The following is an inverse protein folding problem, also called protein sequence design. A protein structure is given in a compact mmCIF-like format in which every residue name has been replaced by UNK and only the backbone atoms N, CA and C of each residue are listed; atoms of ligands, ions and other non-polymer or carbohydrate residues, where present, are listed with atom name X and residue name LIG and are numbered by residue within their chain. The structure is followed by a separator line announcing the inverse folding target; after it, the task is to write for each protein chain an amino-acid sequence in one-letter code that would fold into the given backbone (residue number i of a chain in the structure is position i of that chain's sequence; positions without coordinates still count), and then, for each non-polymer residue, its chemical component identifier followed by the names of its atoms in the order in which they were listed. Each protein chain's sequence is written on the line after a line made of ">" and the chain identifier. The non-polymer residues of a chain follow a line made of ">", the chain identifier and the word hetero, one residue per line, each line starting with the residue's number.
data_IF_155555781213
#
_entry.id   IF_155555781213
#
_cell.length_a   1.000
_cell.length_b   1.000
_cell.length_c   1.000
_cell.angle_alpha   90.00
_cell.angle_beta   90.00
_cell.angle_gamma   90.00
#
_symmetry.space_group_name_H-M   'P 1'
#
loop_
_entity.id
_entity.type
_entity.pdbx_description
1 polymer ?
#
# COMPACT_ATOMS: atom_id res chain seq x y z
N UNK A 1 39.29 20.91 11.77
CA UNK A 1 38.70 19.70 11.98
C UNK A 1 37.27 20.47 11.77
N UNK A 2 36.81 19.74 10.42
CA UNK A 2 35.42 20.35 10.38
C UNK A 2 34.56 18.75 10.15
N UNK A 3 34.05 19.01 11.61
CA UNK A 3 33.27 17.67 11.54
C UNK A 3 31.99 17.74 10.53
N UNK A 4 31.68 16.98 9.62
CA UNK A 4 30.52 16.48 8.24
C UNK A 4 29.43 15.90 9.51
N UNK A 5 28.84 17.03 10.16
CA UNK A 5 27.15 15.81 10.72
C UNK A 5 26.89 15.48 9.31
N UNK A 6 26.98 14.16 9.67
CA UNK A 6 26.19 13.00 8.77
C UNK A 6 24.73 13.35 9.38
N UNK A 7 23.88 14.34 7.60
CA UNK A 7 22.38 14.56 8.24
C UNK A 7 21.95 12.74 8.24
N UNK A 8 21.86 12.48 9.27
CA UNK A 8 20.49 11.15 9.94
C UNK A 8 20.03 11.14 8.94
N UNK A 9 19.69 10.60 7.57
CA UNK A 9 18.42 10.89 6.68
C UNK A 9 17.19 10.09 7.26
N UNK A 10 16.42 10.39 8.31
CA UNK A 10 15.33 9.72 9.13
C UNK A 10 14.62 8.95 8.04
N UNK A 11 14.69 7.76 8.85
CA UNK A 11 13.58 6.68 7.85
C UNK A 11 12.47 7.03 8.01
N UNK A 12 11.50 6.82 6.48
CA UNK A 12 10.33 7.31 6.95
C UNK A 12 9.39 6.28 7.41
N UNK A 13 8.44 6.70 8.34
CA UNK A 13 7.60 5.68 9.26
C UNK A 13 6.32 5.63 8.86
N UNK A 14 4.86 5.20 9.52
CA UNK A 14 3.56 5.26 9.19
C UNK A 14 3.24 6.48 9.67
N UNK A 15 4.08 7.26 11.07
CA UNK A 15 3.91 8.69 11.33
C UNK A 15 3.75 9.89 10.06
N UNK A 16 4.69 9.59 9.41
CA UNK A 16 4.68 10.27 8.39
C UNK A 16 3.60 10.11 7.48
N UNK A 17 2.54 9.42 7.47
CA UNK A 17 1.38 9.05 6.87
C UNK A 17 -0.04 10.49 7.43
N UNK A 18 0.06 11.36 6.27
CA UNK A 18 -0.45 12.51 6.80
C UNK A 18 -1.67 12.61 6.18
N UNK A 19 -2.86 12.91 7.57
CA UNK A 19 -4.36 13.67 6.64
C UNK A 19 -5.04 12.19 7.28
N UNK A 20 -6.55 12.64 7.00
CA UNK A 20 -7.42 11.37 6.99
C UNK A 20 -6.94 10.66 5.44
N UNK A 21 -6.17 9.52 5.71
CA UNK A 21 -6.59 8.45 5.20
C UNK A 21 -7.87 7.61 5.03
N UNK A 22 -8.49 7.19 3.57
CA UNK A 22 -9.59 6.29 3.28
C UNK A 22 -9.07 5.21 3.69
N UNK A 23 -9.97 3.91 4.16
CA UNK A 23 -9.96 2.68 3.46
C UNK A 23 -9.68 2.45 1.94
N UNK A 24 -9.80 0.84 1.64
CA UNK A 24 -9.52 0.80 -0.03
C UNK A 24 -11.13 0.39 -0.19
N UNK A 25 -11.66 -0.03 0.65
CA UNK A 25 -13.47 0.02 0.32
C UNK A 25 -14.00 1.34 0.19
N UNK A 26 -13.93 2.36 1.11
CA UNK A 26 -13.84 3.39 1.15
C UNK A 26 -13.45 4.55 0.02
N UNK A 27 -12.24 4.60 -0.63
CA UNK A 27 -11.75 4.96 -1.67
C UNK A 27 -12.15 4.22 -3.03
N UNK A 28 -12.53 2.98 -3.10
CA UNK A 28 -12.99 2.26 -4.20
C UNK A 28 -14.43 2.53 -4.37
N UNK A 29 -15.57 3.28 -3.30
CA UNK A 29 -17.15 4.21 -3.83
C UNK A 29 -16.82 5.60 -3.93
N UNK A 30 -15.57 5.79 -3.50
CA UNK A 30 -15.16 7.07 -3.95
C UNK A 30 -14.68 7.62 -4.97
N UNK A 31 -13.86 7.22 -5.69
CA UNK A 31 -13.18 7.37 -6.83
C UNK A 31 -13.64 7.29 -8.14
N UNK A 32 -12.96 7.75 -9.18
CA UNK A 32 -13.70 8.18 -10.61
C UNK A 32 -14.69 7.29 -11.04
N UNK A 33 -15.74 7.31 -11.44
CA UNK A 33 -16.85 6.44 -12.07
C UNK A 33 -16.33 5.23 -12.72
N UNK A 34 -14.72 6.04 -14.10
CA UNK A 34 -14.49 5.78 -14.99
C UNK A 34 -13.43 4.59 -14.38
N UNK A 35 -12.78 4.59 -13.57
CA UNK A 35 -12.19 3.33 -12.97
C UNK A 35 -12.58 2.44 -11.87
N UNK A 36 -13.73 2.98 -10.91
CA UNK A 36 -14.49 2.63 -10.29
C UNK A 36 -14.96 1.11 -10.20
N UNK A 37 -15.51 1.05 -11.23
CA UNK A 37 -16.33 -0.31 -11.72
C UNK A 37 -15.22 -1.71 -11.89
N UNK A 38 -14.56 -1.07 -12.48
CA UNK A 38 -13.20 -2.45 -12.32
C UNK A 38 -12.93 -3.05 -10.66
N UNK A 39 -12.81 -1.84 -10.34
CA UNK A 39 -11.95 -2.63 -8.55
C UNK A 39 -13.21 -2.98 -8.19
N UNK A 40 -14.49 -2.73 -8.20
CA UNK A 40 -15.78 -3.62 -7.69
C UNK A 40 -15.75 -5.03 -8.34
N UNK A 41 -15.63 -5.16 -9.78
CA UNK A 41 -15.59 -5.99 -10.15
C UNK A 41 -14.42 -7.14 -9.50
N UNK A 42 -13.20 -6.78 -9.66
CA UNK A 42 -12.39 -7.65 -8.61
C UNK A 42 -12.50 -7.83 -7.43
N UNK A 43 -12.91 -7.10 -6.56
CA UNK A 43 -13.58 -7.35 -5.32
C UNK A 43 -14.69 -8.35 -5.53
N UNK A 44 -15.79 -8.24 -6.03
CA UNK A 44 -16.98 -9.15 -6.04
C UNK A 44 -16.74 -10.63 -6.72
N UNK A 45 -15.19 -11.16 -7.03
CA UNK A 45 -14.88 -12.01 -7.75
C UNK A 45 -13.97 -12.78 -7.31
N UNK A 46 -13.09 -12.13 -6.42
CA UNK A 46 -11.96 -12.25 -5.69
C UNK A 46 -12.69 -13.31 -4.08
N UNK A 47 -12.27 -14.53 -4.04
CA UNK A 47 -11.95 -14.70 -2.45
C UNK A 47 -10.59 -14.76 -1.75
N UNK A 48 -10.35 -14.43 -1.00
CA UNK A 48 -9.28 -14.49 -0.13
C UNK A 48 -8.58 -16.16 -0.01
N UNK A 49 -7.51 -16.57 0.39
CA UNK A 49 -6.61 -17.26 0.31
C UNK A 49 -7.20 -17.76 2.26
N UNK A 50 -7.94 -19.27 2.41
CA UNK A 50 -8.58 -18.64 3.65
C UNK A 50 -7.35 -19.15 5.00
N UNK A 51 -6.25 -19.98 4.70
CA UNK A 51 -5.47 -19.81 5.51
C UNK A 51 -4.51 -18.84 5.77
N UNK A 52 -4.13 -18.15 4.64
CA UNK A 52 -3.38 -16.89 4.86
C UNK A 52 -4.38 -15.63 5.20
N UNK A 53 -5.89 -15.53 5.31
CA UNK A 53 -7.02 -14.81 5.87
C UNK A 53 -6.48 -15.18 7.19
N UNK A 54 -6.82 -16.54 7.83
CA UNK A 54 -7.00 -17.29 8.98
C UNK A 54 -5.54 -15.94 10.08
N UNK A 55 -4.37 -16.64 9.22
CA UNK A 55 -2.87 -15.63 9.89
C UNK A 55 -3.31 -14.53 9.99
N UNK A 56 -3.81 -13.54 9.16
CA UNK A 56 -3.59 -12.04 8.77
C UNK A 56 -4.69 -11.52 10.39
N UNK A 57 -5.77 -12.19 10.53
CA UNK A 57 -6.42 -12.30 12.25
C UNK A 57 -5.62 -12.04 12.90
N UNK A 58 -5.01 -13.22 13.87
CA UNK A 58 -3.42 -12.57 14.41
C UNK A 58 -2.81 -11.69 14.18
N UNK A 59 -2.25 -10.99 13.37
CA UNK A 59 -1.72 -9.65 12.90
C UNK A 59 -2.39 -8.24 12.64
N UNK A 60 -3.80 -8.30 12.28
CA UNK A 60 -4.25 -7.63 12.48
C UNK A 60 -4.20 -6.00 13.41
N UNK A 61 -4.58 -6.15 14.73
CA UNK A 61 -3.91 -5.30 15.80
C UNK A 61 -2.90 -4.76 15.86
N UNK A 62 -1.68 -5.10 15.18
CA UNK A 62 -0.14 -5.43 15.05
C UNK A 62 0.48 -4.48 14.49
N UNK A 63 -0.53 -4.95 12.86
CA UNK A 63 0.21 -4.33 11.55
C UNK A 63 -0.38 -2.93 10.88
N UNK A 64 -0.11 -2.31 10.40
CA UNK A 64 -0.77 -1.29 9.37
C UNK A 64 -0.26 -1.58 8.16
N UNK A 65 -1.25 -1.42 6.90
CA UNK A 65 -0.73 -1.75 5.66
C UNK A 65 -1.51 -0.12 4.62
N UNK A 66 -0.15 0.29 4.38
CA UNK A 66 -0.39 1.57 3.18
C UNK A 66 -0.27 1.25 1.82
N UNK A 67 -0.90 1.31 1.35
CA UNK A 67 -0.90 1.33 -0.31
C UNK A 67 -1.33 2.44 -0.92
N UNK A 68 -0.12 2.62 -2.02
CA UNK A 68 0.13 3.88 -2.89
C UNK A 68 -0.71 3.39 -4.39
N UNK A 69 -0.88 4.17 -4.95
CA UNK A 69 -1.63 3.86 -6.54
C UNK A 69 -1.88 4.87 -7.37
N UNK A 70 -2.18 4.37 -8.38
CA UNK A 70 -2.54 5.13 -10.05
C UNK A 70 -4.13 4.38 -10.15
N UNK A 71 -4.91 5.06 -10.12
CA UNK A 71 -6.25 4.47 -10.00
C UNK A 71 -6.44 4.07 -11.44
N UNK A 72 -5.57 4.40 -12.75
CA UNK A 72 -5.96 3.82 -13.87
C UNK A 72 -4.78 2.58 -13.77
N UNK A 73 -4.00 2.54 -13.02
CA UNK A 73 -3.02 1.23 -13.10
C UNK A 73 -3.95 -0.08 -13.31
N UNK A 74 -3.37 -1.06 -14.21
CA UNK A 74 -4.18 -2.65 -14.39
C UNK A 74 -3.66 -3.30 -12.85
N UNK A 75 -2.34 -3.30 -12.02
CA UNK A 75 -2.11 -4.14 -11.23
C UNK A 75 -2.82 -3.44 -9.99
N UNK A 76 -3.30 -1.80 -9.45
CA UNK A 76 -3.86 -1.94 -8.81
C UNK A 76 -5.19 -2.13 -8.71
N UNK A 77 -5.56 -2.56 -9.70
CA UNK A 77 -7.36 -2.91 -10.14
C UNK A 77 -6.82 -4.91 -9.65
N UNK A 78 -5.92 -5.09 -9.69
CA UNK A 78 -6.05 -6.57 -8.88
C UNK A 78 -5.32 -6.36 -7.24
N UNK A 79 -4.60 -5.66 -6.91
CA UNK A 79 -4.38 -5.38 -5.79
C UNK A 79 -5.18 -4.83 -4.21
N UNK A 80 -5.76 -3.71 -4.80
CA UNK A 80 -6.09 -2.75 -3.83
C UNK A 80 -7.63 -3.43 -3.84
N UNK A 81 -8.51 -4.35 -4.56
CA UNK A 81 -9.91 -5.23 -4.18
C UNK A 81 -10.02 -6.20 -2.78
N UNK A 82 -8.46 -6.55 -3.06
CA UNK A 82 -7.71 -7.53 -1.98
C UNK A 82 -8.11 -6.98 -0.81
N UNK A 83 -6.60 -6.08 -0.78
CA UNK A 83 -6.81 -5.35 0.60
C UNK A 83 -8.19 -4.67 1.05
N UNK A 84 -9.11 -4.04 0.00
CA UNK A 84 -10.57 -3.97 0.54
C UNK A 84 -11.47 -5.18 1.12
N UNK A 85 -10.71 -6.19 1.18
CA UNK A 85 -11.51 -7.29 1.50
C UNK A 85 -10.68 -8.08 3.00
N UNK A 86 -9.24 -7.63 2.79
CA UNK A 86 -8.98 -7.74 3.93
C UNK A 86 -9.24 -6.87 5.12
N UNK A 87 -9.64 -5.82 4.57
CA UNK A 87 -10.46 -5.06 6.07
C UNK A 87 -11.82 -5.23 6.29
N UNK A 88 -12.58 -5.69 5.38
CA UNK A 88 -14.15 -6.93 5.47
C UNK A 88 -14.05 -7.80 6.14
N UNK A 89 -13.29 -8.53 5.83
CA UNK A 89 -13.45 -9.91 6.36
C UNK A 89 -12.13 -10.40 7.55
N UNK A 90 -11.33 -10.14 7.52
CA UNK A 90 -10.15 -9.75 8.22
C UNK A 90 -9.98 -8.81 9.70
N UNK A 91 -10.81 -7.33 9.18
CA UNK A 91 -10.58 -6.37 9.96
C UNK A 91 -9.39 -5.53 9.74
N UNK A 92 -8.25 -6.16 9.04
CA UNK A 92 -6.71 -5.39 8.74
C UNK A 92 -6.83 -3.95 8.48
N UNK A 93 -6.10 -2.97 9.56
CA UNK A 93 -5.90 -1.71 9.06
C UNK A 93 -4.98 -1.30 7.82
N UNK A 94 -6.01 -0.82 6.62
CA UNK A 94 -5.37 -0.78 5.57
C UNK A 94 -6.01 0.94 5.07
N UNK A 95 -4.45 1.89 4.77
CA UNK A 95 -4.53 2.93 4.66
C UNK A 95 -4.39 3.24 2.89
N UNK A 96 -5.34 4.09 2.43
CA UNK A 96 -5.58 3.41 0.85
C UNK A 96 -5.16 5.69 0.30
N UNK A 97 -4.07 5.52 -0.54
CA UNK A 97 -3.32 6.89 -0.90
C UNK A 97 -3.39 6.68 -2.71
N UNK A 98 -4.33 6.83 -3.24
CA UNK A 98 -4.87 6.36 -4.55
C UNK A 98 -4.46 7.87 -5.12
N UNK A 99 -4.94 8.14 -6.85
CA UNK A 99 -4.83 9.41 -7.45
C UNK A 99 -3.43 9.57 -7.96
N UNK A 100 -2.15 8.69 -7.49
CA UNK A 100 -1.53 8.99 -8.50
C UNK A 100 -1.05 9.49 -9.67
N UNK A 101 -0.18 10.54 -10.53
CA UNK A 101 -0.37 10.77 -11.57
C UNK A 101 1.09 10.51 -12.61
N UNK A 102 1.37 10.33 -13.79
CA UNK A 102 2.99 10.71 -14.23
C UNK A 102 3.20 12.04 -14.63
N UNK A 103 4.19 12.77 -14.37
CA UNK A 103 4.41 13.99 -14.97
C UNK A 103 4.17 14.18 -16.14
N UNK A 104 3.26 15.35 -16.62
CA UNK A 104 2.90 15.85 -17.85
C UNK A 104 4.09 16.48 -18.41
N UNK A 105 5.18 16.75 -18.52
CA UNK A 105 6.64 16.93 -19.35
C UNK A 105 7.84 16.06 -19.04
N UNK A 106 8.49 15.50 -20.06
CA UNK A 106 9.64 14.90 -19.74
C UNK A 106 10.58 15.19 -18.41
N UNK A 107 10.54 14.25 -17.41
CA UNK A 107 11.21 14.42 -15.86
C UNK A 107 11.44 13.08 -15.66
N UNK A 108 12.76 12.88 -15.35
CA UNK A 108 13.70 12.16 -14.38
C UNK A 108 12.74 11.37 -13.33
N UNK A 109 11.32 12.17 -12.37
CA UNK A 109 10.79 11.77 -11.62
C UNK A 109 9.58 10.24 -12.29
N UNK A 110 9.34 9.53 -11.77
CA UNK A 110 8.54 8.66 -11.56
C UNK A 110 6.56 9.06 -11.65
N UNK A 111 6.60 10.07 -10.87
CA UNK A 111 5.40 10.79 -10.21
C UNK A 111 5.47 12.57 -10.36
N UNK A 112 4.28 12.83 -10.86
CA UNK A 112 4.00 14.37 -10.39
C UNK A 112 3.76 14.56 -9.07
N UNK A 113 4.36 15.09 -7.77
CA UNK A 113 4.04 15.22 -6.75
C UNK A 113 4.22 17.16 -6.49
N UNK A 114 2.68 17.74 -6.43
CA UNK A 114 1.37 17.53 -7.21
C UNK A 114 0.99 16.70 -8.13
N UNK A 115 -0.22 16.21 -8.69
CA UNK A 115 -1.21 16.38 -8.41
C UNK A 115 -1.11 14.96 -6.87
N UNK A 116 -0.24 14.40 -6.75
CA UNK A 116 0.11 12.70 -6.64
C UNK A 116 -0.04 12.74 -4.84
N UNK A 117 -0.31 11.91 -3.69
CA UNK A 117 0.17 12.37 -2.43
C UNK A 117 1.80 12.35 -2.68
N UNK A 118 2.06 13.25 -1.11
CA UNK A 118 3.34 13.81 -0.45
C UNK A 118 4.12 12.22 -0.71
N UNK A 119 3.33 11.41 0.32
CA UNK A 119 3.62 10.24 0.59
C UNK A 119 4.86 9.89 -0.26
N UNK A 120 4.39 9.88 -1.82
CA UNK A 120 5.45 9.37 -2.99
C UNK A 120 6.50 9.64 -2.94
N UNK A 121 6.53 10.75 -2.42
CA UNK A 121 8.08 11.36 -2.75
C UNK A 121 8.76 10.84 -1.43
N UNK A 122 8.03 11.09 -0.20
CA UNK A 122 8.53 10.55 1.51
C UNK A 122 9.20 8.77 0.98
N UNK A 123 8.08 7.75 0.42
CA UNK A 123 8.34 6.66 0.95
C UNK A 123 9.26 6.05 -0.64
N UNK A 124 9.83 7.35 -1.15
CA UNK A 124 10.48 6.71 -2.84
C UNK A 124 9.83 5.98 -3.86
N UNK A 125 8.76 5.93 -3.83
CA UNK A 125 7.79 5.45 -4.79
C UNK A 125 7.69 5.43 -5.95
N UNK A 126 8.20 4.42 -6.71
CA UNK A 126 8.59 4.21 -8.12
C UNK A 126 7.63 3.16 -8.62
N UNK A 127 6.28 2.46 -8.27
CA UNK A 127 5.53 1.93 -9.14
C UNK A 127 4.22 1.74 -8.22
N UNK A 128 3.33 1.69 -9.51
CA UNK A 128 1.91 1.51 -8.96
C UNK A 128 1.30 0.13 -9.08
N UNK A 129 0.56 -0.29 -7.99
CA UNK A 129 1.01 -0.46 -6.57
C UNK A 129 2.12 -0.38 -6.01
N UNK A 130 2.21 0.74 -4.83
CA UNK A 130 3.05 -0.29 -3.54
C UNK A 130 2.48 -0.39 -2.17
N UNK A 131 2.77 -1.48 -1.65
CA UNK A 131 1.68 -1.97 -0.52
C UNK A 131 3.07 -1.99 0.25
N UNK A 132 2.83 -0.89 1.36
CA UNK A 132 3.86 -0.86 2.24
C UNK A 132 3.12 -1.56 3.69
N UNK A 133 4.03 -2.75 4.36
CA UNK A 133 3.41 -2.72 5.61
C UNK A 133 4.53 -2.32 7.05
N UNK A 134 4.15 -1.68 7.63
CA UNK A 134 4.19 -1.15 8.98
C UNK A 134 3.93 -2.56 10.43
N UNK A 135 4.78 -2.34 11.17
CA UNK A 135 4.36 -3.34 12.58
C UNK A 135 3.77 -1.73 13.47
N UNK A 136 3.68 -2.11 14.53
CA UNK A 136 2.84 -1.16 15.64
C UNK A 136 3.73 -0.35 16.50
N UNK A 137 5.08 -0.23 16.27
CA UNK A 137 6.11 0.84 16.37
C UNK A 137 6.13 1.83 14.59
N UNK A 138 5.32 1.30 14.08
CA UNK A 138 5.65 2.14 12.82
C UNK A 138 6.39 2.10 12.08
N UNK A 139 7.49 1.30 12.24
CA UNK A 139 8.84 1.18 11.04
C UNK A 139 8.42 0.12 10.07
N UNK A 140 9.02 0.27 8.53
CA UNK A 140 8.74 0.02 7.84
C UNK A 140 8.94 -2.12 7.90
N UNK A 141 8.34 -2.80 7.82
CA UNK A 141 8.82 -4.60 7.89
C UNK A 141 9.15 -4.84 6.64
N UNK A 142 8.40 -3.98 5.65
CA UNK A 142 8.66 -4.79 4.04
C UNK A 142 7.46 -4.03 3.12
N UNK A 143 7.62 -4.07 1.79
CA UNK A 143 6.72 -3.80 0.97
C UNK A 143 6.81 -4.62 -0.68
N UNK A 144 5.75 -5.00 -1.06
CA UNK A 144 4.89 -5.19 -2.29
C UNK A 144 4.72 -4.26 -3.57
N UNK A 145 5.91 -4.26 -4.59
CA UNK A 145 6.23 -3.71 -5.50
C UNK A 145 5.18 -4.28 -6.79
N UNK A 146 4.13 -3.85 -7.08
CA UNK A 146 3.69 -3.82 -8.73
C UNK A 146 2.57 -5.42 -8.13
N UNK A 147 3.08 -6.23 -7.39
CA UNK A 147 2.93 -7.72 -7.67
C UNK A 147 3.51 -8.36 -6.41
N UNK A 148 2.95 -9.70 -6.18
CA UNK A 148 3.74 -10.85 -5.37
C UNK A 148 4.88 -11.25 -6.24
N UNK A 149 6.10 -11.19 -5.23
CA UNK A 149 7.39 -12.01 -5.74
C UNK A 149 7.89 -13.16 -4.91
N UNK A 150 6.80 -13.64 -4.10
CA UNK A 150 7.32 -14.76 -2.99
C UNK A 150 6.33 -15.85 -2.72
N UNK A 151 5.18 -15.43 -3.15
CA UNK A 151 3.68 -16.36 -3.06
C UNK A 151 3.24 -15.76 -4.23
N UNK A 152 2.24 -16.53 -4.70
CA UNK A 152 0.87 -16.69 -5.19
C UNK A 152 -0.38 -15.42 -5.32
N UNK A 153 -0.11 -14.83 -4.25
CA UNK A 153 -1.47 -13.81 -3.82
C UNK A 153 -0.91 -12.96 -2.77
N UNK A 154 -1.80 -11.84 -2.77
CA UNK A 154 -1.26 -10.78 -1.94
C UNK A 154 -1.30 -10.91 -0.42
N UNK A 155 -2.41 -11.24 -0.32
CA UNK A 155 -2.72 -11.69 1.41
C UNK A 155 -1.48 -12.79 1.99
N UNK A 156 -1.01 -13.61 0.85
CA UNK A 156 -0.15 -14.76 1.40
C UNK A 156 1.72 -14.05 1.46
N UNK A 157 1.73 -13.12 0.41
CA UNK A 157 3.11 -12.30 0.72
C UNK A 157 2.97 -11.66 1.78
N UNK A 158 2.06 -10.59 2.02
CA UNK A 158 1.65 -9.53 3.72
C UNK A 158 2.46 -10.60 4.83
N UNK A 159 1.56 -11.92 4.73
CA UNK A 159 1.57 -12.92 5.88
C UNK A 159 2.98 -13.32 5.78
N UNK A 160 4.08 -13.74 4.56
CA UNK A 160 5.53 -14.06 4.54
C UNK A 160 6.57 -12.93 4.86
N UNK A 161 6.03 -11.69 4.42
CA UNK A 161 6.60 -10.53 4.92
C UNK A 161 7.03 -10.04 6.54
N UNK A 162 5.43 -10.26 7.37
CA UNK A 162 5.44 -10.13 8.76
C UNK A 162 5.87 -10.85 9.36
N UNK A 163 5.88 -12.67 9.04
CA UNK A 163 6.88 -13.45 9.64
C UNK A 163 8.15 -13.81 9.42
N UNK A 164 8.76 -13.07 8.20
CA UNK A 164 10.21 -13.09 8.19
C UNK A 164 10.54 -12.18 8.99
N UNK A 165 10.07 -10.74 9.51
CA UNK A 165 10.53 -9.93 10.12
C UNK A 165 9.85 -10.55 11.90
N UNK A 166 8.96 -11.17 12.29
CA UNK A 166 9.45 -11.83 13.46
C UNK A 166 10.12 -12.32 14.21
N UNK A 167 11.05 -12.48 13.61
CA UNK A 167 12.24 -13.50 14.02
C UNK A 167 13.77 -12.41 14.26
#
# INVERSE_FOLDING_TARGET
>A
MTSRTRSVIAIPSLNDVQGECPSCTSYIESMNPRYSRRYQRTRESYQLDKDAAEKLKEYADSYTVVVLFADWCGDARKAVPVLSLLEEEVGFEVRALGGMEKPRKPSNKHWAVPPSPKEVDTFGITSSPTIIIFDDEGEEVGRIKTKPRMTPTIEEEIVTIIENNSE
#
